data_IF_028174764110
#
_entry.id   IF_028174764110
#
_cell.length_a   1.000
_cell.length_b   1.000
_cell.length_c   1.000
_cell.angle_alpha   90.00
_cell.angle_beta   90.00
_cell.angle_gamma   90.00
#
_symmetry.space_group_name_H-M   'P 1'
#
loop_
_entity.id
_entity.type
_entity.pdbx_description
1 polymer ?
#
# COMPACT_ATOMS: atom_id res chain seq x y z
N UNK A 1 -17.92 -18.66 -6.29
CA UNK A 1 -17.21 -18.55 -6.10
C UNK A 1 -16.11 -18.38 -5.70
N UNK A 2 -15.74 -17.33 -4.42
CA UNK A 2 -14.94 -17.58 -3.24
C UNK A 2 -15.05 -19.25 -2.44
N UNK A 3 -16.02 -19.81 -1.93
CA UNK A 3 -16.62 -20.67 -1.07
C UNK A 3 -15.57 -21.78 -2.59
N UNK A 4 -16.33 -21.64 -3.52
CA UNK A 4 -15.58 -23.25 -5.05
C UNK A 4 -14.39 -22.89 -4.78
N UNK A 5 -13.42 -21.86 -4.82
CA UNK A 5 -12.27 -21.60 -5.11
C UNK A 5 -11.37 -22.47 -3.48
N UNK A 6 -11.87 -21.95 -2.38
CA UNK A 6 -11.24 -22.40 -1.48
C UNK A 6 -11.37 -23.87 -0.88
N UNK A 7 -12.48 -24.49 -1.72
CA UNK A 7 -13.13 -25.78 -1.04
C UNK A 7 -13.88 -25.90 -0.25
N UNK A 8 -14.57 -24.75 0.47
CA UNK A 8 -15.28 -24.37 1.60
C UNK A 8 -16.91 -24.41 0.94
N UNK A 9 -17.20 -25.37 1.92
CA UNK A 9 -18.96 -24.69 2.41
C UNK A 9 -19.65 -23.05 2.60
N UNK A 10 -20.44 -23.05 2.18
CA UNK A 10 -21.26 -21.74 2.31
C UNK A 10 -21.60 -21.39 3.63
N UNK A 11 -21.60 -22.43 4.22
CA UNK A 11 -22.19 -22.72 5.82
C UNK A 11 -20.55 -22.11 6.59
N UNK A 12 -19.50 -22.76 6.03
CA UNK A 12 -17.85 -22.41 6.64
C UNK A 12 -17.73 -21.04 6.50
N UNK A 13 -18.11 -20.34 5.58
CA UNK A 13 -17.60 -19.19 4.85
C UNK A 13 -18.21 -18.16 6.31
N UNK A 14 -19.59 -18.31 5.92
CA UNK A 14 -20.70 -17.43 6.65
C UNK A 14 -20.44 -18.19 8.41
N UNK A 15 -19.57 -18.99 8.69
CA UNK A 15 -19.27 -18.87 10.25
C UNK A 15 -18.19 -17.98 10.87
N UNK A 16 -17.28 -17.33 10.05
CA UNK A 16 -16.65 -16.69 9.77
C UNK A 16 -16.39 -15.40 9.46
N UNK A 17 -17.00 -15.10 8.79
CA UNK A 17 -17.69 -13.84 7.74
C UNK A 17 -18.98 -13.47 7.46
N UNK A 18 -19.60 -12.68 7.95
CA UNK A 18 -20.84 -12.21 8.07
C UNK A 18 -21.44 -11.51 6.30
N UNK A 19 -20.62 -11.22 5.68
CA UNK A 19 -20.71 -11.17 4.27
C UNK A 19 -19.23 -11.15 3.29
N UNK A 20 -19.52 -10.70 2.03
CA UNK A 20 -17.95 -10.27 0.85
C UNK A 20 -17.51 -9.07 1.29
N UNK A 21 -18.18 -8.42 1.43
CA UNK A 21 -17.28 -7.15 2.11
C UNK A 21 -16.80 -7.12 3.13
N UNK A 22 -17.42 -7.80 4.57
CA UNK A 22 -16.47 -8.08 6.05
C UNK A 22 -15.61 -9.14 5.64
N UNK A 23 -15.43 -10.10 4.72
CA UNK A 23 -14.52 -11.15 4.36
C UNK A 23 -13.14 -10.00 3.42
N UNK A 24 -13.59 -9.12 2.38
CA UNK A 24 -12.66 -8.46 1.51
C UNK A 24 -11.83 -7.22 2.58
N UNK A 25 -12.76 -6.68 3.79
CA UNK A 25 -12.18 -5.88 5.06
C UNK A 25 -11.54 -6.45 5.83
N UNK A 26 -10.95 -7.69 5.78
CA UNK A 26 -10.62 -8.51 6.75
C UNK A 26 -9.03 -8.93 6.23
N UNK A 27 -9.74 -9.38 4.76
CA UNK A 27 -8.12 -9.44 3.67
C UNK A 27 -7.36 -8.11 3.82
N UNK A 28 -8.24 -6.98 3.69
CA UNK A 28 -7.21 -5.70 3.23
C UNK A 28 -6.58 -5.25 4.79
N UNK A 29 -7.23 -5.47 6.14
CA UNK A 29 -6.22 -5.50 7.05
C UNK A 29 -5.05 -6.07 7.48
N UNK A 30 -5.33 -7.50 7.46
CA UNK A 30 -4.20 -8.43 7.39
C UNK A 30 -3.29 -7.46 5.97
N UNK A 31 -3.47 -7.32 5.08
CA UNK A 31 -2.27 -7.19 4.11
C UNK A 31 -2.04 -5.66 4.71
N UNK A 32 -2.43 -4.61 5.39
CA UNK A 32 -1.77 -3.59 5.88
C UNK A 32 -0.85 -3.84 6.82
N UNK A 33 -1.15 -4.55 7.95
CA UNK A 33 -1.10 -5.31 9.32
C UNK A 33 0.59 -5.58 8.87
N UNK A 34 0.62 -6.26 7.68
CA UNK A 34 1.63 -7.17 7.28
C UNK A 34 2.47 -6.35 6.95
N UNK A 35 2.54 -5.82 5.86
CA UNK A 35 2.94 -4.35 5.22
C UNK A 35 3.79 -3.65 6.40
N UNK A 36 3.17 -2.84 7.39
CA UNK A 36 3.13 -2.47 8.58
C UNK A 36 4.61 -2.77 9.64
N UNK A 37 3.97 -4.61 10.26
CA UNK A 37 5.32 -5.05 10.42
C UNK A 37 6.52 -4.91 9.60
N UNK A 38 6.38 -5.33 8.18
CA UNK A 38 7.54 -5.51 7.12
C UNK A 38 8.35 -4.16 7.27
N UNK A 39 7.49 -3.08 7.35
CA UNK A 39 8.41 -1.75 7.39
C UNK A 39 8.57 -1.10 8.30
N UNK A 40 8.42 -1.78 10.03
CA UNK A 40 9.24 -1.69 11.08
C UNK A 40 10.52 -2.61 11.17
N UNK A 41 10.35 -3.31 10.66
CA UNK A 41 11.84 -4.51 10.71
C UNK A 41 12.50 -3.77 9.62
N UNK A 42 12.23 -2.91 8.72
CA UNK A 42 13.52 -2.74 7.64
C UNK A 42 14.02 -1.21 8.34
N UNK A 43 13.10 -0.21 9.47
CA UNK A 43 13.45 1.20 9.50
C UNK A 43 14.03 0.33 11.11
N UNK A 44 13.92 -1.02 11.55
CA UNK A 44 14.61 -0.91 13.18
C UNK A 44 16.12 -1.80 12.53
N UNK A 45 16.24 -1.82 11.50
CA UNK A 45 17.72 -3.06 10.90
C UNK A 45 18.61 -2.11 10.77
N UNK A 46 19.96 -2.52 11.15
CA UNK A 46 21.10 -1.69 10.35
C UNK A 46 21.65 -1.83 8.85
N UNK A 47 21.44 -0.81 8.37
CA UNK A 47 21.81 -0.86 6.95
C UNK A 47 21.83 0.59 6.35
N UNK A 48 23.06 0.98 5.28
CA UNK A 48 23.15 2.08 5.21
C UNK A 48 21.56 2.52 4.92
N UNK A 49 21.32 4.15 4.40
CA UNK A 49 20.52 4.80 4.14
C UNK A 49 19.95 4.56 2.74
N UNK A 50 20.85 4.44 1.67
CA UNK A 50 20.16 3.75 0.09
C UNK A 50 19.87 2.45 -0.10
N UNK A 51 20.62 1.81 0.97
CA UNK A 51 20.20 0.57 1.14
C UNK A 51 18.40 0.26 1.48
N UNK A 52 18.32 0.91 2.54
CA UNK A 52 16.57 0.67 3.32
C UNK A 52 15.84 1.43 2.57
N UNK A 53 16.21 2.22 1.75
CA UNK A 53 15.27 3.06 0.65
C UNK A 53 15.01 2.30 -0.65
N UNK A 54 15.62 1.32 -1.16
CA UNK A 54 16.01 0.21 -1.96
C UNK A 54 15.05 -0.84 -1.57
N UNK A 55 15.14 -1.32 0.36
CA UNK A 55 14.50 -2.18 0.77
C UNK A 55 13.30 -2.05 1.12
N UNK A 56 12.47 -0.85 1.17
CA UNK A 56 11.70 -0.06 1.10
C UNK A 56 10.71 -0.82 0.25
N UNK A 57 11.15 -0.03 -1.16
CA UNK A 57 11.05 -0.23 -2.39
C UNK A 57 9.79 -1.75 -2.52
N UNK A 58 11.48 -2.51 -2.45
CA UNK A 58 11.09 -3.76 -2.98
C UNK A 58 10.06 -4.39 -1.93
N UNK A 59 10.06 -3.92 -0.56
CA UNK A 59 8.80 -3.95 -0.22
C UNK A 59 7.45 -3.60 -0.50
N UNK A 60 7.60 -2.29 -0.81
CA UNK A 60 6.55 -1.84 -1.94
C UNK A 60 6.07 -2.62 -3.34
N UNK A 61 7.23 -3.49 -4.02
CA UNK A 61 6.64 -4.14 -4.65
C UNK A 61 5.74 -5.36 -4.53
N UNK A 62 6.65 -6.08 -3.62
CA UNK A 62 6.23 -7.66 -3.35
C UNK A 62 4.33 -7.11 -2.94
N UNK A 63 4.42 -6.39 -1.97
CA UNK A 63 3.06 -5.94 -1.57
C UNK A 63 2.43 -5.73 -2.71
N UNK A 64 2.20 -5.42 -4.16
CA UNK A 64 1.47 -5.34 -5.08
C UNK A 64 0.97 -6.57 -5.83
N UNK A 65 2.18 -7.42 -5.27
CA UNK A 65 1.73 -8.86 -6.41
C UNK A 65 0.77 -9.78 -5.84
N UNK A 66 0.63 -9.78 -4.44
CA UNK A 66 -0.65 -10.72 -3.51
C UNK A 66 -2.12 -9.34 -4.23
N UNK A 67 -2.06 -8.59 -4.45
CA UNK A 67 -3.42 -7.95 -4.17
C UNK A 67 -4.07 -7.70 -6.01
N UNK A 68 -5.00 -8.34 -6.20
CA UNK A 68 -5.46 -8.46 -8.14
C UNK A 68 -6.23 -6.86 -8.32
N UNK A 69 -5.83 -6.56 -9.26
CA UNK A 69 -6.75 -5.24 -9.77
C UNK A 69 -8.08 -5.22 -9.90
N UNK A 70 -8.83 -6.36 -9.60
CA UNK A 70 -10.21 -6.07 -9.39
C UNK A 70 -10.80 -5.79 -7.69
N UNK A 71 -9.61 -6.29 -6.79
CA UNK A 71 -10.09 -6.02 -5.42
C UNK A 71 -9.30 -4.53 -5.10
N UNK A 72 -8.56 -3.96 -5.92
CA UNK A 72 -8.02 -2.52 -5.69
C UNK A 72 -9.12 -1.86 -6.29
N UNK A 73 -9.39 -1.79 -7.03
CA UNK A 73 -10.63 -1.81 -8.01
C UNK A 73 -12.47 -1.28 -6.62
N UNK A 74 -12.51 -2.68 -6.27
CA UNK A 74 -13.69 -2.73 -5.69
C UNK A 74 -13.33 -1.82 -4.41
N UNK A 75 -12.04 -1.67 -3.90
CA UNK A 75 -11.86 -0.44 -2.42
C UNK A 75 -11.88 0.51 -2.86
N UNK A 76 -10.94 1.28 -3.80
CA UNK A 76 -10.66 2.64 -4.48
C UNK A 76 -11.44 3.12 -5.36
N UNK A 77 -12.26 2.01 -6.26
CA UNK A 77 -14.00 2.78 -7.06
C UNK A 77 -15.04 2.76 -6.73
N UNK A 78 -15.04 2.15 -5.69
CA UNK A 78 -16.43 1.51 -4.79
C UNK A 78 -16.97 3.01 -4.18
N UNK A 79 -18.74 3.15 -4.86
CA UNK A 79 -19.41 4.19 -4.55
C UNK A 79 -20.08 3.93 -2.72
N UNK A 80 -19.29 3.15 -2.31
CA UNK A 80 -19.45 2.12 -1.05
C UNK A 80 -18.46 3.41 -0.05
N UNK A 81 -20.07 4.56 0.84
CA UNK A 81 -18.60 4.92 1.49
C UNK A 81 -18.34 4.34 2.62
N UNK A 82 -18.48 3.17 3.28
CA UNK A 82 -18.26 2.28 4.35
C UNK A 82 -17.07 1.49 4.04
N UNK A 83 -16.90 1.13 2.69
CA UNK A 83 -15.45 0.82 2.09
C UNK A 83 -14.86 1.53 2.36
N UNK A 84 -14.97 2.67 1.65
CA UNK A 84 -14.33 4.07 1.55
C UNK A 84 -13.52 4.50 3.08
N UNK A 85 -14.55 4.74 3.82
CA UNK A 85 -14.05 5.02 5.09
C UNK A 85 -13.06 4.00 6.15
N UNK A 86 -13.72 2.98 5.75
CA UNK A 86 -12.90 1.82 5.92
C UNK A 86 -10.99 1.96 5.96
N UNK A 87 -11.23 1.78 4.46
CA UNK A 87 -9.59 2.06 3.66
C UNK A 87 -8.99 3.56 4.38
N UNK A 88 -10.13 4.47 4.76
CA UNK A 88 -9.22 5.75 5.05
C UNK A 88 -8.69 5.89 6.55
N UNK A 89 -9.64 5.54 7.22
CA UNK A 89 -9.15 5.18 8.54
C UNK A 89 -7.92 4.43 8.95
N UNK A 90 -8.05 2.77 8.43
CA UNK A 90 -6.85 2.33 8.64
C UNK A 90 -5.82 2.67 8.12
N UNK A 91 -5.68 3.29 6.71
CA UNK A 91 -4.42 3.63 6.27
C UNK A 91 -4.27 5.47 7.07
N UNK A 92 -4.68 5.64 7.58
CA UNK A 92 -4.91 6.88 8.36
C UNK A 92 -3.95 6.39 9.63
N UNK A 93 -4.00 5.70 10.32
CA UNK A 93 -3.54 4.80 11.01
C UNK A 93 -1.77 4.63 11.17
N UNK A 94 -1.87 3.89 9.88
CA UNK A 94 -0.74 3.42 9.53
C UNK A 94 0.41 4.68 9.02
N UNK A 95 -0.29 5.42 8.20
CA UNK A 95 0.46 7.10 7.81
C UNK A 95 1.32 7.74 9.10
N UNK A 96 0.74 7.95 10.28
CA UNK A 96 1.24 8.00 11.88
C UNK A 96 2.44 7.34 12.06
N UNK A 97 2.57 6.39 11.79
CA UNK A 97 3.72 5.63 12.26
C UNK A 97 5.06 5.69 11.14
N UNK A 98 4.05 5.97 9.61
CA UNK A 98 5.52 5.96 8.77
C UNK A 98 6.18 7.71 8.86
N UNK A 99 5.31 8.36 9.14
CA UNK A 99 5.13 9.69 9.56
C UNK A 99 6.68 9.76 10.72
N UNK A 100 6.42 9.17 12.19
CA UNK A 100 6.96 9.11 12.70
C UNK A 100 8.47 8.67 12.67
N UNK A 101 8.61 7.67 11.74
CA UNK A 101 9.40 6.69 11.34
C UNK A 101 10.41 7.49 10.53
N UNK A 102 9.70 8.48 9.61
CA UNK A 102 10.51 9.70 8.21
C UNK A 102 11.24 10.31 9.15
N UNK A 103 10.45 10.81 10.29
CA UNK A 103 11.04 11.81 11.44
C UNK A 103 11.99 11.25 12.07
N UNK A 104 12.25 10.10 12.66
CA UNK A 104 13.36 9.69 13.32
C UNK A 104 14.53 9.39 12.29
N UNK A 105 14.30 9.43 11.34
CA UNK A 105 15.61 9.00 10.27
C UNK A 105 15.84 10.14 9.77
N UNK A 106 15.06 11.47 9.69
CA UNK A 106 15.70 12.14 9.49
C UNK A 106 16.71 12.64 10.56
N UNK A 107 16.28 12.41 11.89
CA UNK A 107 16.96 12.76 12.86
C UNK A 107 18.65 11.75 13.04
N UNK A 108 18.71 10.87 12.50
CA UNK A 108 19.62 9.86 12.15
C UNK A 108 21.02 10.54 11.32
N UNK A 109 20.03 11.35 10.26
CA UNK A 109 20.59 11.52 9.06
C UNK A 109 20.34 10.82 7.86
N UNK A 110 19.24 9.76 8.20
CA UNK A 110 19.21 8.79 6.83
C UNK A 110 18.22 9.78 5.23
N UNK A 111 17.56 10.57 6.62
CA UNK A 111 16.61 11.44 5.28
C UNK A 111 16.97 12.65 5.23
N UNK A 112 17.19 13.83 4.44
CA UNK A 112 17.19 14.49 3.93
C UNK A 112 16.48 16.11 5.57
N UNK A 113 16.60 16.71 5.69
CA UNK A 113 16.43 17.35 7.16
C UNK A 113 14.69 18.26 6.89
N UNK A 114 15.15 18.57 5.80
CA UNK A 114 14.27 19.52 4.84
C UNK A 114 13.16 19.31 4.42
N UNK A 115 12.82 17.96 3.94
CA UNK A 115 12.07 17.09 3.38
C UNK A 115 10.35 17.48 4.83
N UNK A 116 9.45 17.39 4.24
CA UNK A 116 7.98 16.84 4.96
C UNK A 116 7.42 16.24 4.66
N UNK A 117 7.55 14.84 5.99
CA UNK A 117 7.25 13.33 5.39
C UNK A 117 5.57 13.40 5.38
N UNK A 118 4.81 14.49 6.14
CA UNK A 118 3.75 14.95 5.65
C UNK A 118 3.27 15.22 4.23
N UNK A 119 4.24 15.48 3.49
CA UNK A 119 4.00 15.52 2.31
C UNK A 119 3.82 14.57 1.25
N UNK A 120 4.69 13.39 1.62
CA UNK A 120 4.18 12.09 0.69
C UNK A 120 3.22 11.27 1.26
N UNK A 121 2.64 11.39 2.61
CA UNK A 121 0.72 11.20 2.49
C UNK A 121 -0.26 12.13 1.45
N UNK A 122 0.16 13.26 1.73
CA UNK A 122 -0.45 14.08 1.17
C UNK A 122 -0.97 13.54 -0.53
N UNK A 123 0.53 13.54 -1.06
CA UNK A 123 0.29 13.17 -2.32
C UNK A 123 0.04 11.99 -2.62
N UNK A 124 -0.04 10.77 -1.68
CA UNK A 124 -0.53 9.87 -2.00
C UNK A 124 -1.70 9.37 -1.80
N UNK A 125 -2.49 10.48 -0.91
CA UNK A 125 -3.95 10.36 -0.68
C UNK A 125 -4.51 10.51 -2.37
N UNK A 126 -3.53 11.44 -3.15
CA UNK A 126 -4.37 12.04 -4.65
C UNK A 126 -3.92 11.38 -5.43
N UNK A 127 -2.59 10.63 -5.51
CA UNK A 127 -3.06 9.51 -6.50
C UNK A 127 -3.73 8.05 -6.59
N UNK A 128 -4.36 8.00 -5.47
CA UNK A 128 -5.88 7.10 -5.19
C UNK A 128 -6.54 7.05 -6.49
N UNK A 129 -7.03 8.35 -6.89
CA UNK A 129 -7.91 8.41 -8.11
C UNK A 129 -6.66 7.77 -9.27
N UNK A 130 -5.65 8.14 -9.19
CA UNK A 130 -4.69 8.30 -10.35
C UNK A 130 -4.54 6.48 -10.63
N UNK A 131 -4.79 5.64 -9.70
CA UNK A 131 -4.50 4.24 -9.49
C UNK A 131 -6.01 3.44 -10.74
N UNK A 132 -7.02 3.94 -10.56
CA UNK A 132 -8.07 3.73 -11.40
C UNK A 132 -8.81 3.96 -12.75
N UNK A 133 -7.58 5.67 -13.44
CA UNK A 133 -8.06 6.53 -14.74
C UNK A 133 -7.27 5.47 -15.13
N UNK A 134 -8.40 4.88 -16.59
CA UNK A 134 -8.02 4.46 -17.55
C UNK A 134 -7.23 4.58 -18.74
N UNK A 135 -7.05 5.91 -18.64
CA UNK A 135 -6.36 6.07 -19.73
C UNK A 135 -5.31 6.27 -19.63
N UNK A 136 -4.31 6.58 -17.79
CA UNK A 136 -3.05 6.26 -17.44
C UNK A 136 -2.96 4.89 -17.37
N UNK A 137 -3.74 4.16 -17.07
CA UNK A 137 -3.70 2.74 -16.85
C UNK A 137 -3.28 2.16 -18.04
N UNK A 138 -3.60 2.66 -19.45
CA UNK A 138 -3.38 1.77 -20.62
C UNK A 138 -1.80 1.73 -21.24
N UNK A 139 -1.31 2.92 -20.58
CA UNK A 139 0.39 2.88 -19.99
C UNK A 139 1.05 1.96 -19.82
N UNK A 140 0.45 1.02 -19.65
CA UNK A 140 1.04 0.07 -18.16
C UNK A 140 0.49 -1.43 -18.55
N UNK A 141 1.10 -2.45 -18.85
CA UNK A 141 0.29 -3.90 -18.34
C UNK A 141 -0.42 -4.17 -17.58
N UNK A 142 0.33 -3.93 -16.29
CA UNK A 142 -0.83 -4.13 -15.23
C UNK A 142 -0.87 -3.10 -14.07
N UNK A 143 -2.03 -2.35 -13.38
CA UNK A 143 -2.02 -1.46 -12.28
C UNK A 143 -0.62 -1.49 -10.97
N UNK A 144 -0.18 -2.87 -11.26
CA UNK A 144 1.57 -3.00 -10.33
C UNK A 144 2.32 -2.38 -11.03
N UNK A 145 2.35 -2.36 -12.01
CA UNK A 145 3.56 -1.11 -13.30
C UNK A 145 3.48 0.45 -12.42
N UNK A 146 1.96 0.60 -13.02
CA UNK A 146 2.03 2.20 -12.50
C UNK A 146 2.14 2.73 -11.14
N UNK A 147 2.01 1.64 -9.80
CA UNK A 147 2.00 1.61 -8.56
C UNK A 147 3.94 1.48 -8.24
N UNK A 148 4.49 1.25 -9.30
CA UNK A 148 6.29 1.32 -9.21
C UNK A 148 6.21 2.39 -10.00
N UNK A 149 5.92 2.81 -10.93
CA UNK A 149 6.35 4.24 -11.43
C UNK A 149 6.59 5.30 -10.76
N UNK A 150 4.98 5.69 -9.76
CA UNK A 150 5.18 6.26 -9.16
C UNK A 150 6.03 5.86 -8.02
N UNK A 151 6.43 4.99 -7.73
CA UNK A 151 7.21 4.41 -6.54
C UNK A 151 8.67 5.39 -6.75
N UNK A 152 9.30 4.68 -8.21
CA UNK A 152 10.52 5.08 -8.88
C UNK A 152 10.51 6.53 -8.67
N UNK A 153 9.73 6.85 -9.48
CA UNK A 153 9.86 9.37 -9.37
C UNK A 153 9.69 9.26 -7.96
N UNK A 154 8.89 8.66 -7.12
CA UNK A 154 9.46 9.69 -6.08
C UNK A 154 10.97 9.11 -4.89
N UNK A 155 11.41 8.01 -5.40
CA UNK A 155 12.27 7.87 -4.77
C UNK A 155 13.75 8.04 -5.82
N UNK A 156 13.77 8.02 -7.01
CA UNK A 156 15.00 8.26 -7.66
C UNK A 156 14.41 9.29 -8.88
N UNK A 157 13.53 10.03 -9.06
CA UNK A 157 12.46 10.53 -9.94
C UNK A 157 13.12 10.21 -11.53
N UNK A 158 13.71 11.22 -12.24
CA UNK A 158 13.55 10.52 -13.65
C UNK A 158 15.28 9.73 -14.03
N UNK A 159 15.84 9.96 -12.88
CA UNK A 159 17.68 9.47 -12.91
C UNK A 159 17.87 8.29 -13.53
N UNK A 160 18.37 8.03 -14.57
CA UNK A 160 19.12 6.66 -14.63
C UNK A 160 19.03 5.68 -13.12
N UNK A 161 18.86 4.45 -12.15
CA UNK A 161 19.38 3.87 -11.04
C UNK A 161 20.61 3.21 -11.48
N UNK A 162 21.16 3.82 -10.24
CA UNK A 162 22.71 3.21 -10.51
C UNK A 162 22.59 2.43 -9.37
#
# INVERSE_FOLDING_TARGET
EICHEAGVSKMTFYKWFDNKTGFAKTIFSNEVQRAIIEFRKIMEKEMPPAERLKTIITMKMEGTNDISREFLMDFYSSDDTSLKSFVDDLTSKSWNEIISSFRMAQEKGWFRKDFKPEFILYLTQHLIPMYTDENLLKLYDTPQDLIMEFTNFFTYGISPHE
#
